data_IF_133019761874
#
_entry.id   IF_133019761874
#
_cell.length_a   1.000
_cell.length_b   1.000
_cell.length_c   1.000
_cell.angle_alpha   90.00
_cell.angle_beta   90.00
_cell.angle_gamma   90.00
#
_symmetry.space_group_name_H-M   'P 1'
#
loop_
_entity.id
_entity.type
_entity.pdbx_description
1 polymer ?
#
# COMPACT_ATOMS: atom_id res chain seq x y z
N UNK A 1 80.19 -46.22 -28.60
CA UNK A 1 79.40 -45.18 -29.70
C UNK A 1 78.16 -46.14 -30.33
N UNK A 2 77.22 -46.02 -29.44
CA UNK A 2 75.96 -46.93 -29.30
C UNK A 2 74.80 -46.14 -29.91
N UNK A 3 73.86 -45.85 -30.68
CA UNK A 3 72.66 -45.02 -31.26
C UNK A 3 71.56 -45.89 -30.96
N UNK A 4 71.04 -45.64 -29.89
CA UNK A 4 69.84 -46.44 -29.60
C UNK A 4 68.26 -45.38 -30.55
N UNK A 5 67.91 -45.88 -30.85
CA UNK A 5 66.42 -44.96 -31.78
C UNK A 5 65.31 -45.34 -30.66
N UNK A 6 64.73 -44.03 -30.57
CA UNK A 6 63.40 -43.63 -30.19
C UNK A 6 62.38 -44.29 -30.61
N UNK A 7 61.56 -45.16 -30.07
CA UNK A 7 60.31 -45.99 -30.91
C UNK A 7 59.11 -44.54 -30.35
N UNK A 8 58.25 -43.78 -31.66
CA UNK A 8 57.23 -43.23 -30.98
C UNK A 8 56.06 -44.10 -30.92
N UNK A 9 55.44 -43.89 -30.24
CA UNK A 9 54.15 -44.69 -29.83
C UNK A 9 53.25 -43.48 -30.29
N UNK A 10 51.96 -44.57 -30.94
CA UNK A 10 51.07 -43.73 -31.35
C UNK A 10 49.84 -43.32 -30.62
N UNK A 11 49.18 -41.83 -30.39
CA UNK A 11 48.42 -41.80 -29.65
C UNK A 11 46.67 -41.98 -30.51
N UNK A 12 46.75 -42.91 -29.73
CA UNK A 12 45.03 -43.03 -30.27
C UNK A 12 44.15 -42.11 -29.70
N UNK A 13 43.28 -41.10 -30.35
CA UNK A 13 42.68 -39.85 -29.99
C UNK A 13 41.22 -40.56 -30.45
N UNK A 14 40.62 -40.96 -28.96
CA UNK A 14 39.31 -40.97 -28.96
C UNK A 14 38.23 -40.44 -28.96
N UNK A 15 37.56 -40.13 -30.10
CA UNK A 15 36.34 -38.86 -30.40
C UNK A 15 35.50 -39.72 -30.05
N UNK A 16 35.13 -38.79 -28.97
CA UNK A 16 33.88 -39.37 -28.27
C UNK A 16 33.23 -38.52 -28.36
N UNK A 17 31.77 -39.13 -29.36
CA UNK A 17 30.45 -38.48 -30.08
C UNK A 17 29.60 -38.27 -28.70
N UNK A 18 29.77 -36.83 -27.90
CA UNK A 18 28.24 -36.27 -26.89
C UNK A 18 27.40 -36.47 -28.40
N UNK A 19 26.07 -37.10 -27.70
CA UNK A 19 25.31 -36.80 -28.82
C UNK A 19 24.01 -35.98 -27.93
N UNK A 20 24.32 -35.05 -28.47
CA UNK A 20 23.09 -33.97 -27.52
C UNK A 20 21.82 -34.70 -27.88
N UNK A 21 20.87 -34.34 -26.66
CA UNK A 21 19.36 -34.79 -27.18
C UNK A 21 18.61 -33.66 -27.52
N UNK A 22 17.89 -33.82 -28.43
CA UNK A 22 17.14 -32.42 -29.37
C UNK A 22 16.60 -32.06 -28.03
N UNK A 23 16.60 -30.55 -28.02
CA UNK A 23 15.70 -30.07 -27.31
C UNK A 23 14.37 -30.00 -27.24
N UNK A 24 13.31 -30.36 -26.97
CA UNK A 24 12.26 -30.18 -26.52
C UNK A 24 11.94 -28.42 -26.87
N UNK A 25 11.12 -27.77 -28.00
CA UNK A 25 10.79 -27.05 -28.22
C UNK A 25 9.80 -26.81 -27.03
N UNK A 26 10.22 -25.90 -26.13
CA UNK A 26 9.25 -25.94 -24.71
C UNK A 26 7.85 -24.81 -25.74
N UNK A 27 6.86 -25.50 -25.63
CA UNK A 27 5.90 -24.49 -26.26
C UNK A 27 5.46 -23.65 -25.43
N UNK A 28 5.64 -22.10 -25.48
CA UNK A 28 5.26 -20.89 -24.77
C UNK A 28 3.73 -21.28 -24.75
N UNK A 29 3.31 -21.57 -23.18
CA UNK A 29 1.78 -21.25 -22.73
C UNK A 29 1.07 -20.24 -23.32
N UNK A 30 0.56 -19.88 -24.16
CA UNK A 30 -0.52 -19.16 -24.36
C UNK A 30 -1.93 -19.23 -23.90
N UNK A 31 -1.50 -19.08 -22.57
CA UNK A 31 -2.65 -18.99 -21.76
C UNK A 31 -2.62 -18.14 -20.22
N UNK A 32 -3.24 -16.67 -20.50
CA UNK A 32 -3.46 -15.57 -19.53
C UNK A 32 -3.07 -16.63 -18.33
N UNK A 33 -2.47 -17.04 -17.35
CA UNK A 33 -2.00 -17.39 -16.27
C UNK A 33 -2.56 -16.26 -15.48
N UNK A 34 -4.20 -15.95 -14.86
CA UNK A 34 -4.12 -14.89 -13.94
C UNK A 34 -2.85 -15.51 -13.03
N UNK A 35 -2.35 -14.00 -12.67
CA UNK A 35 -1.26 -13.55 -11.60
C UNK A 35 -1.73 -13.81 -10.41
N UNK A 36 -1.53 -15.29 -9.87
CA UNK A 36 -1.84 -15.47 -8.66
C UNK A 36 -0.88 -14.27 -7.85
N UNK A 37 -1.34 -13.17 -7.20
CA UNK A 37 -0.97 -12.15 -6.66
C UNK A 37 -1.24 -13.45 -5.06
N UNK A 38 0.44 -13.08 -4.79
CA UNK A 38 0.70 -13.58 -3.50
C UNK A 38 0.20 -12.82 -2.42
N UNK A 39 -0.80 -13.67 -2.02
CA UNK A 39 -1.64 -12.61 -0.69
C UNK A 39 0.12 -11.75 0.54
N UNK A 40 -0.40 -10.84 0.81
CA UNK A 40 0.75 -10.26 1.78
C UNK A 40 1.21 -11.01 2.93
N UNK A 41 2.32 -10.53 3.27
CA UNK A 41 2.79 -11.62 4.75
C UNK A 41 1.24 -11.15 6.28
N UNK A 42 0.92 -12.11 6.51
CA UNK A 42 -0.32 -12.30 7.15
C UNK A 42 -0.06 -11.40 8.22
N UNK A 43 1.38 -10.96 8.48
CA UNK A 43 1.99 -9.82 9.41
C UNK A 43 1.76 -8.78 9.79
N UNK A 44 1.05 -8.35 8.46
CA UNK A 44 1.46 -6.68 8.28
C UNK A 44 -0.50 -6.01 8.16
N UNK A 45 -1.17 -7.38 8.23
CA UNK A 45 -2.58 -6.93 8.11
C UNK A 45 -3.28 -7.64 8.75
N UNK A 46 -2.83 -8.42 9.63
CA UNK A 46 -3.62 -9.19 10.72
C UNK A 46 -4.30 -8.47 11.82
N UNK A 47 -5.75 -8.46 11.85
CA UNK A 47 -6.44 -8.29 12.64
C UNK A 47 -5.60 -7.75 14.41
N UNK A 48 -5.55 -6.70 14.76
CA UNK A 48 -4.66 -6.59 16.11
C UNK A 48 -3.56 -6.67 16.59
N UNK A 49 -2.55 -6.19 14.72
CA UNK A 49 -1.04 -5.97 14.56
C UNK A 49 -1.15 -4.42 15.50
N UNK A 50 -2.02 -3.75 14.83
CA UNK A 50 -1.51 -2.37 15.52
C UNK A 50 -2.53 -1.84 16.56
N UNK A 51 -1.37 -1.46 17.63
CA UNK A 51 -1.58 -0.50 19.20
C UNK A 51 -1.45 0.95 19.09
N UNK A 52 -2.07 1.99 19.83
CA UNK A 52 -1.43 2.90 19.73
C UNK A 52 -2.72 3.76 20.89
N UNK A 53 -2.10 4.96 21.17
CA UNK A 53 -2.88 6.08 22.24
C UNK A 53 -4.55 6.05 21.76
N UNK A 54 -5.58 5.81 23.01
CA UNK A 54 -6.79 6.07 23.10
C UNK A 54 -7.01 7.71 23.71
N UNK A 55 -8.59 7.62 23.94
CA UNK A 55 -8.75 8.75 23.98
C UNK A 55 -10.66 8.55 24.51
N UNK A 56 -11.03 8.99 25.87
CA UNK A 56 -12.25 8.66 25.98
C UNK A 56 -13.21 9.04 24.92
N UNK A 57 -14.26 8.30 24.84
CA UNK A 57 -15.60 8.95 23.82
C UNK A 57 -15.39 8.53 22.27
N UNK A 58 -16.32 8.96 21.29
CA UNK A 58 -16.08 8.36 20.29
C UNK A 58 -15.77 9.07 18.80
N UNK A 59 -14.99 10.30 19.62
CA UNK A 59 -14.23 11.13 18.35
C UNK A 59 -12.39 10.54 18.74
N UNK A 60 -12.08 10.88 17.20
CA UNK A 60 -10.20 10.37 16.87
C UNK A 60 -9.89 12.00 17.77
N UNK A 61 -9.02 12.42 17.84
CA UNK A 61 -7.83 13.42 18.85
C UNK A 61 -6.79 13.48 17.97
N UNK A 62 -6.41 14.37 17.01
CA UNK A 62 -5.06 14.77 16.58
C UNK A 62 -4.31 14.96 17.62
N UNK A 63 -3.15 14.57 18.14
CA UNK A 63 -1.92 14.83 18.43
C UNK A 63 -1.27 16.00 18.30
N UNK A 64 -0.33 16.57 19.47
CA UNK A 64 1.13 17.69 18.83
C UNK A 64 2.12 17.10 18.00
N UNK A 65 2.25 16.02 18.07
CA UNK A 65 3.41 14.89 17.28
C UNK A 65 2.74 14.28 16.15
N UNK A 66 1.44 14.77 15.55
CA UNK A 66 0.93 14.19 14.52
C UNK A 66 0.08 13.11 13.81
N UNK A 67 0.53 12.46 15.40
CA UNK A 67 -0.42 11.08 15.10
C UNK A 67 -1.71 11.35 15.85
N UNK A 68 -2.77 10.12 15.64
CA UNK A 68 -3.84 10.54 16.03
C UNK A 68 -4.28 9.27 17.11
N UNK A 69 -5.10 9.52 18.27
CA UNK A 69 -5.50 9.03 19.11
C UNK A 69 -6.86 8.24 19.01
N UNK A 70 -7.13 6.96 19.08
CA UNK A 70 -8.69 6.44 18.71
C UNK A 70 -9.12 6.30 19.81
N UNK A 71 -10.53 6.73 19.20
CA UNK A 71 -11.35 6.93 20.61
C UNK A 71 -11.87 5.38 21.20
N UNK A 72 -11.79 5.44 22.74
CA UNK A 72 -12.09 4.18 22.75
C UNK A 72 -13.50 4.14 23.14
N UNK A 73 -14.38 4.06 22.44
CA UNK A 73 -15.92 3.57 22.21
C UNK A 73 -15.47 3.76 20.83
N UNK A 74 -14.67 3.25 20.38
CA UNK A 74 -14.87 2.74 18.74
C UNK A 74 -14.67 1.05 18.15
N UNK A 75 -15.56 0.80 17.47
CA UNK A 75 -14.97 -0.70 17.09
C UNK A 75 -13.53 -0.82 16.74
N UNK A 76 -12.89 -2.24 16.94
CA UNK A 76 -11.26 -2.78 17.12
C UNK A 76 -11.04 -2.22 15.78
N UNK A 77 -11.79 -2.43 14.28
CA UNK A 77 -10.98 -2.47 13.23
C UNK A 77 -10.90 -0.64 12.93
N UNK A 78 -11.63 0.39 13.69
CA UNK A 78 -12.09 1.35 13.35
C UNK A 78 -10.34 1.97 14.12
N UNK A 79 -10.25 1.52 15.39
CA UNK A 79 -8.91 1.64 16.15
C UNK A 79 -7.55 1.26 15.39
N UNK A 80 -7.85 -0.03 14.59
CA UNK A 80 -6.89 -0.58 13.90
C UNK A 80 -6.67 0.51 12.57
N UNK A 81 -7.43 0.28 11.90
CA UNK A 81 -7.27 1.93 10.91
C UNK A 81 -6.59 3.02 11.02
N UNK A 82 -6.64 3.67 12.55
CA UNK A 82 -6.15 4.63 13.07
C UNK A 82 -4.62 4.22 13.43
N UNK A 83 -3.97 3.60 14.13
CA UNK A 83 -3.22 3.06 14.41
C UNK A 83 -2.24 2.70 13.45
N UNK A 84 -2.68 1.88 12.32
CA UNK A 84 -1.95 1.74 10.90
C UNK A 84 -1.56 2.97 10.02
N UNK A 85 -2.68 4.06 10.26
CA UNK A 85 -2.33 5.45 9.59
C UNK A 85 -1.59 6.35 10.35
N UNK A 86 -1.46 5.97 11.13
CA UNK A 86 -0.39 7.06 12.28
C UNK A 86 1.44 6.10 12.29
N UNK A 87 1.41 5.38 11.05
CA UNK A 87 2.47 4.91 10.73
C UNK A 87 2.99 5.56 9.11
N UNK A 88 1.97 6.18 8.40
CA UNK A 88 2.20 6.33 7.71
C UNK A 88 2.39 8.23 7.38
N UNK A 89 2.57 9.01 8.92
CA UNK A 89 2.70 10.36 9.20
C UNK A 89 4.20 10.58 8.82
N UNK A 90 4.93 11.45 8.52
CA UNK A 90 6.17 11.38 7.99
C UNK A 90 6.41 11.07 6.38
N UNK A 91 5.71 10.03 5.77
CA UNK A 91 6.13 9.71 4.70
C UNK A 91 5.98 10.67 3.31
N UNK A 92 7.14 10.57 2.30
CA UNK A 92 6.65 11.30 1.08
C UNK A 92 5.59 10.94 0.14
N UNK A 93 4.67 11.94 -0.24
CA UNK A 93 3.91 11.82 -1.31
C UNK A 93 4.39 10.90 -2.64
N UNK A 94 3.64 9.80 -3.07
CA UNK A 94 4.82 9.07 -3.65
C UNK A 94 3.54 8.83 -4.68
N UNK A 95 3.01 9.18 -6.23
CA UNK A 95 2.17 8.66 -7.22
C UNK A 95 2.13 7.32 -7.10
N UNK A 96 1.18 6.43 -7.36
CA UNK A 96 1.02 5.19 -7.15
C UNK A 96 1.48 3.76 -6.56
N UNK A 97 2.09 4.87 -5.24
CA UNK A 97 2.52 4.19 -3.98
C UNK A 97 1.25 3.60 -3.69
N UNK A 98 1.63 2.31 -2.53
CA UNK A 98 0.40 1.90 -1.37
C UNK A 98 -0.36 1.24 -2.10
N UNK A 99 -0.38 0.58 -3.66
CA UNK A 99 -1.18 -0.24 -4.30
C UNK A 99 -0.70 -1.48 -4.76
N UNK A 100 0.15 -1.59 -4.23
CA UNK A 100 1.21 -3.58 -3.74
C UNK A 100 0.39 -4.07 -3.03
N UNK A 101 0.25 -5.46 -2.94
CA UNK A 101 -0.23 -5.57 -1.69
C UNK A 101 0.84 -6.13 -0.48
N UNK A 102 2.21 -6.20 -1.05
CA UNK A 102 3.29 -5.83 0.30
C UNK A 102 3.61 -4.69 0.64
N UNK A 103 2.83 -3.59 0.77
CA UNK A 103 3.03 -2.18 0.99
C UNK A 103 4.30 -1.69 1.44
N UNK A 104 5.37 -1.59 0.69
CA UNK A 104 6.08 -0.72 1.35
C UNK A 104 6.21 0.24 1.71
N UNK A 105 5.81 0.56 3.22
CA UNK A 105 5.80 1.97 3.63
C UNK A 105 7.18 2.83 3.92
N UNK A 106 8.34 2.29 3.27
CA UNK A 106 9.20 3.40 3.05
C UNK A 106 9.33 3.98 2.13
N UNK A 107 8.27 3.45 0.92
CA UNK A 107 8.51 4.12 -0.70
C UNK A 107 7.21 5.12 -0.39
N UNK A 108 6.79 5.51 0.42
CA UNK A 108 5.80 6.30 0.54
C UNK A 108 4.39 6.05 -0.31
N UNK A 109 3.28 6.73 -0.58
CA UNK A 109 2.01 6.40 -0.81
C UNK A 109 1.16 7.85 -1.28
N UNK A 110 0.48 7.37 -2.46
CA UNK A 110 -0.53 8.57 -2.73
C UNK A 110 -1.85 8.33 -1.88
N UNK A 111 -2.80 9.37 -2.41
CA UNK A 111 -4.50 9.49 -2.25
C UNK A 111 -4.86 8.39 -1.57
N UNK A 112 -4.71 7.52 -3.07
CA UNK A 112 -5.80 5.99 -2.59
C UNK A 112 -4.72 4.97 -2.19
N UNK A 113 -3.71 5.15 -2.17
CA UNK A 113 -2.72 3.84 -1.29
C UNK A 113 -2.97 4.08 0.08
N UNK A 114 -2.85 5.48 0.79
CA UNK A 114 -2.60 5.43 1.80
C UNK A 114 -4.27 4.93 2.56
N UNK A 115 -5.42 5.48 1.76
CA UNK A 115 -6.83 5.23 2.23
C UNK A 115 -6.35 3.29 2.19
N UNK A 116 -5.77 2.75 1.02
CA UNK A 116 -6.30 1.77 1.05
C UNK A 116 -5.15 0.50 2.03
N UNK A 117 -3.97 1.25 2.54
CA UNK A 117 -3.29 0.56 3.72
C UNK A 117 -4.25 0.60 5.08
N UNK A 118 -4.83 1.85 5.30
CA UNK A 118 -5.44 2.02 6.62
C UNK A 118 -7.05 0.94 6.32
N UNK A 119 -7.38 0.73 5.51
CA UNK A 119 -8.52 0.22 5.52
C UNK A 119 -8.25 -1.53 5.30
N UNK A 120 -7.11 -1.92 5.08
CA UNK A 120 -7.00 -3.30 4.78
C UNK A 120 -5.78 -3.88 5.98
N UNK A 121 -5.34 -2.89 6.82
CA UNK A 121 -5.01 -2.79 8.66
C UNK A 121 -5.99 -3.43 9.37
N UNK A 122 -7.13 -2.07 8.69
CA UNK A 122 -8.81 -2.87 9.64
C UNK A 122 -9.39 -4.14 9.61
N UNK A 123 -8.97 -4.84 8.03
CA UNK A 123 -9.66 -6.23 7.56
C UNK A 123 -11.14 -5.58 6.73
N UNK A 124 -11.00 -3.90 6.39
CA UNK A 124 -12.33 -3.57 5.90
C UNK A 124 -11.95 -3.65 3.94
N UNK A 125 -10.74 -3.84 3.65
CA UNK A 125 -10.63 -4.01 2.40
C UNK A 125 -9.41 -5.17 1.96
N UNK A 126 -10.19 -5.52 0.87
CA UNK A 126 -8.84 -6.97 0.51
C UNK A 126 -7.62 -6.72 -0.02
N UNK A 127 -7.66 -5.86 -1.26
CA UNK A 127 -7.06 -5.35 -1.87
C UNK A 127 -6.53 -3.52 -2.36
N UNK A 128 -5.97 -3.05 -2.57
CA UNK A 128 -5.91 -1.99 -2.75
C UNK A 128 -6.23 -0.90 -3.95
N UNK A 129 -7.10 0.00 -3.96
CA UNK A 129 -8.15 0.55 -4.77
C UNK A 129 -7.41 1.91 -5.05
N UNK A 130 -7.39 2.05 -6.53
CA UNK A 130 -7.16 3.78 -6.89
C UNK A 130 -8.54 4.29 -6.50
N UNK A 131 -8.69 5.78 -6.36
CA UNK A 131 -9.47 6.78 -6.52
C UNK A 131 -10.97 6.31 -7.29
N UNK A 132 -10.23 6.09 -8.30
CA UNK A 132 -11.81 6.10 -9.44
C UNK A 132 -12.68 4.61 -8.78
N UNK A 133 -11.94 3.39 -8.35
CA UNK A 133 -12.32 2.82 -7.71
C UNK A 133 -13.11 2.56 -6.49
N UNK A 134 -12.61 3.54 -5.69
CA UNK A 134 -13.35 3.32 -4.34
C UNK A 134 -14.69 4.35 -4.85
N UNK A 135 -14.96 5.01 -6.13
CA UNK A 135 -16.11 5.28 -6.21
C UNK A 135 -17.31 4.10 -6.21
N UNK A 136 -17.10 2.83 -6.32
CA UNK A 136 -17.48 1.92 -6.15
C UNK A 136 -17.57 1.21 -5.43
N UNK A 137 -16.59 1.38 -4.11
CA UNK A 137 -16.17 0.44 -2.77
C UNK A 137 -17.47 1.06 -1.87
N UNK A 138 -17.91 -0.15 -1.23
CA UNK A 138 -18.42 -0.81 -0.21
C UNK A 138 -19.80 0.15 -0.10
N UNK A 139 -20.65 0.62 0.57
CA UNK A 139 -22.27 1.45 0.38
C UNK A 139 -21.87 2.73 0.22
N UNK A 140 -23.10 3.55 -0.85
CA UNK A 140 -23.13 4.61 -0.76
C UNK A 140 -23.38 5.66 0.41
N UNK A 141 -23.09 7.06 0.51
CA UNK A 141 -23.49 7.57 1.65
C UNK A 141 -21.96 7.91 2.73
N UNK A 142 -22.29 8.31 4.13
CA UNK A 142 -21.59 8.45 5.04
C UNK A 142 -21.45 7.14 6.11
N UNK A 143 -20.58 6.61 6.66
CA UNK A 143 -20.21 5.54 7.63
C UNK A 143 -20.43 6.37 9.00
N UNK A 144 -20.74 5.82 10.04
CA UNK A 144 -20.66 6.53 11.34
C UNK A 144 -19.10 6.42 11.78
N UNK A 145 -18.52 5.57 11.65
CA UNK A 145 -17.02 5.93 11.67
C UNK A 145 -15.79 6.48 10.55
N UNK A 146 -16.19 5.72 9.11
CA UNK A 146 -15.67 5.47 8.16
C UNK A 146 -16.00 6.02 7.31
N UNK A 147 -15.32 7.01 6.54
CA UNK A 147 -16.00 7.49 5.13
C UNK A 147 -15.00 7.96 4.23
N UNK A 148 -14.89 7.41 3.05
CA UNK A 148 -14.42 7.43 2.06
C UNK A 148 -14.94 8.75 1.00
N UNK A 149 -14.33 10.05 0.62
CA UNK A 149 -14.38 10.66 0.15
C UNK A 149 -13.53 10.72 -1.67
N UNK A 150 -14.36 10.50 -2.58
CA UNK A 150 -13.75 10.20 -3.69
C UNK A 150 -13.82 10.65 -4.64
N UNK A 151 -13.24 10.86 -5.49
CA UNK A 151 -13.44 11.33 -7.11
C UNK A 151 -12.61 10.82 -8.31
N UNK A 152 -12.53 10.76 -9.25
CA UNK A 152 -11.73 10.40 -10.40
C UNK A 152 -10.09 10.87 -10.01
N UNK A 153 -9.71 12.11 -9.45
CA UNK A 153 -8.43 12.61 -9.21
C UNK A 153 -8.16 12.35 -8.09
N UNK A 154 -9.04 12.10 -6.95
CA UNK A 154 -8.52 12.39 -5.79
C UNK A 154 -9.36 11.34 -5.09
N UNK A 155 -8.72 10.83 -3.54
CA UNK A 155 -9.09 10.81 -2.25
C UNK A 155 -8.69 11.18 -1.27
N UNK A 156 -9.79 10.74 -0.42
CA UNK A 156 -9.51 10.77 1.35
C UNK A 156 -10.46 10.22 2.42
N UNK A 157 -9.84 9.95 3.18
CA UNK A 157 -10.43 9.18 4.03
C UNK A 157 -10.87 9.90 5.79
N UNK A 158 -12.12 9.74 6.33
CA UNK A 158 -12.38 10.31 7.63
C UNK A 158 -12.78 9.34 8.31
N UNK A 159 -11.83 9.11 9.56
CA UNK A 159 -12.26 8.06 10.20
C UNK A 159 -12.44 8.87 11.60
N UNK A 160 -13.05 8.54 12.34
CA UNK A 160 -14.16 9.25 14.27
C UNK A 160 -13.83 10.40 14.21
N UNK A 161 -14.16 11.50 12.97
CA UNK A 161 -14.04 12.89 13.05
C UNK A 161 -13.01 13.41 12.57
N UNK A 162 -11.45 12.32 12.22
CA UNK A 162 -10.73 13.45 11.65
C UNK A 162 -10.35 12.88 10.09
N UNK A 163 -9.67 13.56 9.11
CA UNK A 163 -9.21 13.40 7.95
C UNK A 163 -8.08 13.02 7.93
N UNK A 164 -7.80 11.55 6.96
CA UNK A 164 -6.38 11.63 6.89
C UNK A 164 -6.38 11.65 5.31
N UNK A 165 -5.28 12.36 4.48
CA UNK A 165 -5.43 13.16 3.17
C UNK A 165 -4.01 14.01 2.47
N UNK A 166 -3.79 13.54 1.42
CA UNK A 166 -2.22 13.79 1.20
C UNK A 166 -2.20 15.08 0.24
N UNK A 167 -3.39 16.12 0.16
CA UNK A 167 -3.68 17.22 -0.60
C UNK A 167 -3.32 18.34 0.89
N UNK A 168 -2.83 19.06 -0.02
CA UNK A 168 -2.43 20.65 1.02
C UNK A 168 -4.02 21.30 1.50
N UNK A 169 -5.24 20.53 0.64
CA UNK A 169 -6.81 21.18 1.85
C UNK A 169 -6.45 21.15 2.92
N UNK A 170 -6.63 22.70 3.47
CA UNK A 170 -7.40 23.11 4.54
C UNK A 170 -6.07 24.17 5.46
N UNK A 171 -4.49 23.75 4.45
CA UNK A 171 -3.53 24.44 5.22
C UNK A 171 -3.78 25.85 5.01
N UNK A 172 -2.96 26.55 5.55
CA UNK A 172 -3.13 28.21 5.48
C UNK A 172 -2.51 28.64 4.23
N UNK A 173 -2.46 29.52 3.53
CA UNK A 173 -1.59 30.10 1.95
C UNK A 173 -0.01 29.73 1.88
N UNK A 174 0.38 31.03 3.59
CA UNK A 174 1.49 30.44 3.47
C UNK A 174 2.10 29.51 4.00
N UNK A 175 1.48 28.51 4.74
CA UNK A 175 1.74 27.30 4.77
C UNK A 175 2.02 26.19 3.09
N UNK A 176 1.10 26.58 2.04
CA UNK A 176 1.03 25.93 1.61
C UNK A 176 1.92 26.34 -0.20
N UNK A 177 2.88 27.79 0.34
CA UNK A 177 3.96 28.42 -0.67
C UNK A 177 4.99 27.83 0.33
N UNK A 178 4.84 27.49 1.38
CA UNK A 178 6.38 26.72 2.24
C UNK A 178 6.51 25.70 1.86
N UNK A 179 5.32 24.88 1.44
CA UNK A 179 5.43 23.54 1.94
C UNK A 179 5.14 22.88 0.39
N UNK A 180 6.48 22.60 -0.44
CA UNK A 180 6.45 22.00 -1.80
C UNK A 180 7.58 20.18 -2.17
N UNK A 181 7.60 20.46 -0.95
CA UNK A 181 8.30 19.07 -0.69
C UNK A 181 7.27 17.67 -0.60
N UNK A 182 7.81 16.72 -1.14
CA UNK A 182 7.30 15.36 -1.50
C UNK A 182 6.58 14.65 0.07
N UNK A 183 7.57 15.21 1.21
CA UNK A 183 7.33 15.04 2.32
C UNK A 183 6.10 15.52 2.96
N UNK A 184 5.90 16.79 2.44
CA UNK A 184 5.16 18.33 2.94
C UNK A 184 3.55 17.65 2.06
N UNK A 185 3.86 16.59 0.86
CA UNK A 185 2.18 16.65 0.70
C UNK A 185 2.02 14.98 1.03
N UNK A 186 2.53 14.32 1.84
CA UNK A 186 2.45 12.62 2.47
C UNK A 186 1.15 13.06 3.12
N UNK A 187 0.92 11.45 3.44
CA UNK A 187 -0.14 11.28 4.42
C UNK A 187 -0.04 11.82 5.40
N UNK A 188 -1.13 12.66 6.04
CA UNK A 188 -1.39 13.43 7.24
C UNK A 188 -2.85 13.75 7.65
N UNK A 189 -2.81 13.16 9.06
CA UNK A 189 -3.89 13.29 9.82
C UNK A 189 -4.38 14.96 9.93
N UNK A 190 -5.30 15.71 9.81
CA UNK A 190 -5.62 16.87 10.15
C UNK A 190 -7.11 17.24 10.40
N UNK A 191 -7.43 18.53 10.70
CA UNK A 191 -8.97 18.19 11.26
C UNK A 191 -10.05 18.31 9.89
N UNK A 192 -11.22 17.91 9.96
CA UNK A 192 -12.27 17.76 9.56
C UNK A 192 -12.72 18.90 9.03
N UNK A 193 -11.52 20.19 7.75
CA UNK A 193 -11.83 21.20 7.30
C UNK A 193 -11.86 21.39 6.03
N UNK A 194 -12.86 20.24 5.55
CA UNK A 194 -12.02 19.86 3.61
C UNK A 194 -13.91 20.37 3.20
N UNK A 195 -14.09 21.26 2.06
CA UNK A 195 -15.12 21.13 1.37
C UNK A 195 -15.48 19.08 0.75
N UNK A 196 -16.67 18.83 0.70
CA UNK A 196 -17.22 17.76 -0.07
C UNK A 196 -17.90 17.93 -0.89
N UNK A 197 -17.36 19.09 -1.79
CA UNK A 197 -18.17 19.24 -3.34
C UNK A 197 -17.43 18.51 -4.05
N UNK A 198 -17.55 18.19 -4.85
CA UNK A 198 -17.30 17.02 -5.97
C UNK A 198 -16.75 15.72 -5.50
N UNK A 199 -17.04 15.52 -4.18
CA UNK A 199 -16.67 13.93 -4.14
C UNK A 199 -17.86 13.31 -3.67
N UNK A 200 -17.62 11.90 -3.92
CA UNK A 200 -18.66 10.71 -3.82
C UNK A 200 -18.19 10.01 -2.41
N UNK A 201 -18.84 9.62 -1.90
CA UNK A 201 -19.52 9.62 -0.10
C UNK A 201 -19.12 7.48 -0.40
N UNK A 202 -18.29 7.24 0.26
CA UNK A 202 -18.45 5.62 0.44
C UNK A 202 -18.01 5.03 2.06
N UNK A 203 -18.79 4.35 2.26
CA UNK A 203 -18.36 3.94 3.62
C UNK A 203 -17.82 1.97 3.76
N UNK A 204 -17.39 1.35 4.05
CA UNK A 204 -17.53 -0.39 4.83
C UNK A 204 -18.95 -0.29 5.34
N UNK A 205 -20.05 -1.97 4.74
CA UNK A 205 -20.60 -2.16 5.20
C UNK A 205 -20.50 -1.82 7.01
N UNK A 206 -21.53 -1.43 7.90
CA UNK A 206 -21.45 -1.48 9.39
C UNK A 206 -20.11 -0.62 10.08
N UNK A 207 -20.20 0.21 8.89
CA UNK A 207 -18.89 1.68 9.77
C UNK A 207 -19.54 3.10 9.30
#
# INVERSE_FOLDING_TARGET
MSLFPRALAPIFIVMLCVVAPAGALAAFPTGGTAFEVEPPPPEMLAPGLWSGPEVPGTEAVLRANGTAAAPADAPEQVKQAIWAANSLQALPYRYGGGHNLQFDVAAGADCSGTISFALRAAGLLKAPLDSGSFMRWGEQGRGDWITVFTNPGHAYIVIAGLRLDTSMAGMSRTAKRVSRTAFERGPRWRPMSRSARGFVKRHARSF
#
